data_IF_415222594760
#
_entry.id   IF_415222594760
#
_cell.length_a   1.000
_cell.length_b   1.000
_cell.length_c   1.000
_cell.angle_alpha   90.00
_cell.angle_beta   90.00
_cell.angle_gamma   90.00
#
_symmetry.space_group_name_H-M   'P 1'
#
loop_
_entity.id
_entity.type
_entity.pdbx_description
1 polymer ?
#
# COMPACT_ATOMS: atom_id res chain seq x y z
N UNK A 1 -76.56 -16.76 -41.09
CA UNK A 1 -75.48 -17.78 -40.65
C UNK A 1 -74.66 -16.95 -39.85
N UNK A 2 -74.23 -16.61 -39.05
CA UNK A 2 -73.31 -15.44 -39.09
C UNK A 2 -72.59 -15.96 -37.57
N UNK A 3 -71.55 -16.52 -37.75
CA UNK A 3 -70.55 -17.78 -36.43
C UNK A 3 -70.31 -16.55 -35.48
N UNK A 4 -69.79 -16.66 -34.39
CA UNK A 4 -69.27 -15.73 -33.46
C UNK A 4 -68.30 -15.75 -33.17
N UNK A 5 -67.51 -14.32 -33.05
CA UNK A 5 -66.11 -13.94 -33.08
C UNK A 5 -65.35 -14.58 -31.55
N UNK A 6 -64.09 -15.59 -31.68
CA UNK A 6 -63.36 -15.98 -30.85
C UNK A 6 -62.52 -14.47 -30.16
N UNK A 7 -62.98 -14.47 -28.79
CA UNK A 7 -62.05 -13.65 -28.45
C UNK A 7 -60.45 -14.02 -27.78
N UNK A 8 -59.32 -13.71 -28.79
CA UNK A 8 -58.07 -13.67 -28.74
C UNK A 8 -57.67 -12.93 -27.39
N UNK A 9 -57.65 -13.52 -26.53
CA UNK A 9 -56.83 -13.10 -24.84
C UNK A 9 -55.62 -12.82 -25.33
N UNK A 10 -54.84 -11.60 -24.85
CA UNK A 10 -53.83 -10.79 -25.04
C UNK A 10 -52.83 -11.63 -23.52
N UNK A 11 -51.78 -12.19 -24.46
CA UNK A 11 -50.54 -12.04 -23.10
C UNK A 11 -49.97 -11.63 -21.92
N UNK A 12 -50.26 -11.66 -21.01
CA UNK A 12 -49.83 -10.72 -19.91
C UNK A 12 -48.18 -10.43 -19.83
N UNK A 13 -48.05 -8.87 -19.58
CA UNK A 13 -46.60 -9.02 -20.20
C UNK A 13 -45.72 -9.36 -18.44
N UNK A 14 -44.67 -10.49 -18.95
CA UNK A 14 -43.99 -10.97 -17.84
C UNK A 14 -43.12 -9.73 -17.03
N UNK A 15 -42.96 -9.95 -15.17
CA UNK A 15 -42.12 -9.46 -14.93
C UNK A 15 -40.85 -9.12 -15.17
N UNK A 16 -40.85 -7.74 -14.73
CA UNK A 16 -39.53 -7.04 -15.00
C UNK A 16 -38.15 -7.04 -14.18
N UNK A 17 -37.43 -7.24 -14.21
CA UNK A 17 -36.56 -8.17 -13.13
C UNK A 17 -36.05 -6.94 -12.05
N UNK A 18 -35.79 -6.91 -11.01
CA UNK A 18 -35.54 -5.47 -10.19
C UNK A 18 -34.17 -4.95 -10.96
N UNK A 19 -34.26 -3.57 -10.85
CA UNK A 19 -32.96 -3.18 -11.35
C UNK A 19 -31.82 -3.05 -10.50
N UNK A 20 -30.34 -2.84 -11.08
CA UNK A 20 -29.33 -3.04 -10.04
C UNK A 20 -29.38 -1.72 -9.45
N UNK A 21 -29.58 -2.33 -7.88
CA UNK A 21 -29.30 -1.40 -6.66
C UNK A 21 -28.00 -0.74 -6.98
N UNK A 22 -27.74 0.34 -7.61
CA UNK A 22 -26.50 1.04 -7.45
C UNK A 22 -26.04 1.78 -6.00
N UNK A 23 -25.27 0.80 -5.84
CA UNK A 23 -24.49 0.69 -4.29
C UNK A 23 -24.09 2.19 -3.87
N UNK A 24 -24.54 3.04 -2.91
CA UNK A 24 -24.54 4.50 -2.54
C UNK A 24 -22.85 4.73 -2.09
N UNK A 25 -22.36 4.80 -2.62
CA UNK A 25 -20.82 5.07 -2.18
C UNK A 25 -20.86 6.11 -1.32
N UNK A 26 -20.88 5.85 -0.22
CA UNK A 26 -21.10 7.03 1.20
C UNK A 26 -19.60 8.34 0.70
N UNK A 27 -20.40 9.68 0.40
CA UNK A 27 -19.63 10.63 0.01
C UNK A 27 -18.77 11.17 0.85
N UNK A 28 -17.40 10.44 0.55
CA UNK A 28 -16.40 11.23 1.07
C UNK A 28 -16.07 12.63 0.59
N UNK A 29 -16.15 13.87 0.81
CA UNK A 29 -15.76 15.15 0.70
C UNK A 29 -15.09 14.96 -0.66
N UNK A 30 -16.00 15.74 -1.59
CA UNK A 30 -15.19 15.93 -2.73
C UNK A 30 -13.62 16.57 -2.70
N UNK A 31 -12.59 16.20 -3.26
CA UNK A 31 -11.26 16.74 -3.05
C UNK A 31 -11.63 17.96 -4.22
N UNK A 32 -11.39 19.18 -3.37
CA UNK A 32 -11.94 20.73 -4.13
C UNK A 32 -10.31 21.29 -4.91
N UNK A 33 -9.18 20.58 -4.76
CA UNK A 33 -8.03 20.80 -5.25
C UNK A 33 -7.37 19.98 -6.69
N UNK A 34 -7.27 20.06 -7.22
CA UNK A 34 -5.87 19.15 -8.26
C UNK A 34 -4.96 19.93 -8.49
N UNK A 35 -3.88 18.94 -8.48
CA UNK A 35 -2.80 18.97 -8.73
C UNK A 35 -2.69 19.18 -10.70
N UNK A 36 -2.08 19.61 -11.00
CA UNK A 36 -2.55 20.50 -12.55
C UNK A 36 -1.85 19.04 -13.32
N UNK A 37 -1.65 19.00 -14.64
CA UNK A 37 -1.20 17.89 -15.55
C UNK A 37 0.02 17.49 -15.59
N UNK A 38 -0.01 16.61 -15.05
CA UNK A 38 0.87 15.71 -14.08
C UNK A 38 1.54 14.63 -15.48
N UNK A 39 2.86 14.68 -16.53
CA UNK A 39 2.76 14.15 -17.39
C UNK A 39 3.71 12.50 -16.91
N UNK A 40 3.00 11.17 -17.18
CA UNK A 40 4.14 10.53 -17.02
C UNK A 40 4.12 9.60 -18.47
N UNK A 41 5.84 9.22 -18.16
CA UNK A 41 5.55 8.14 -19.44
C UNK A 41 5.36 7.06 -19.43
N UNK A 42 5.78 5.97 -19.91
CA UNK A 42 4.53 4.53 -19.80
C UNK A 42 5.32 3.71 -19.30
N UNK A 43 6.62 4.04 -18.65
CA UNK A 43 7.23 3.06 -17.67
C UNK A 43 6.70 3.90 -16.47
N UNK A 44 6.76 4.92 -15.98
CA UNK A 44 5.96 5.27 -14.60
C UNK A 44 4.78 5.36 -14.62
N UNK A 45 4.09 5.30 -15.37
CA UNK A 45 2.39 4.81 -15.50
C UNK A 45 2.58 3.43 -14.90
N UNK A 46 3.40 2.57 -15.39
CA UNK A 46 3.11 0.85 -15.06
C UNK A 46 3.64 0.74 -14.08
N UNK A 47 4.87 1.23 -13.44
CA UNK A 47 4.92 1.22 -12.27
C UNK A 47 3.97 1.65 -11.32
N UNK A 48 3.18 2.53 -11.03
CA UNK A 48 2.40 3.39 -10.16
C UNK A 48 1.04 2.38 -10.39
N UNK A 49 0.83 1.93 -11.65
CA UNK A 49 -0.11 0.91 -11.67
C UNK A 49 0.20 -0.51 -10.84
N UNK A 50 1.60 -1.28 -11.07
CA UNK A 50 1.68 -2.57 -10.17
C UNK A 50 1.71 -2.38 -8.92
N UNK A 51 1.89 -0.88 -8.29
CA UNK A 51 1.92 -0.53 -6.96
C UNK A 51 0.81 -0.25 -6.15
N UNK A 52 -0.15 0.43 -7.34
CA UNK A 52 -1.42 0.37 -6.67
C UNK A 52 -2.41 -0.66 -6.34
N UNK A 53 -2.32 -1.63 -7.81
CA UNK A 53 -2.44 -3.27 -7.52
C UNK A 53 -1.94 -3.75 -6.25
N UNK A 54 -1.16 -3.89 -5.87
CA UNK A 54 -0.60 -4.07 -4.97
C UNK A 54 -1.01 -3.95 -3.33
N UNK A 55 -1.50 -2.64 -3.45
CA UNK A 55 -2.22 -1.76 -2.42
C UNK A 55 -3.68 -1.94 -1.92
N UNK A 56 -4.14 -2.63 -2.99
CA UNK A 56 -5.35 -2.85 -3.54
C UNK A 56 -5.85 -1.17 -3.31
N UNK A 57 -5.26 -0.03 -4.48
CA UNK A 57 -5.79 1.14 -4.34
C UNK A 57 -6.44 1.10 -5.80
N UNK A 58 -6.17 2.49 -6.06
CA UNK A 58 -6.66 2.81 -7.80
C UNK A 58 -5.26 3.58 -7.93
N UNK A 59 -5.00 3.91 -9.60
CA UNK A 59 -3.45 4.45 -9.15
C UNK A 59 -3.44 5.54 -8.68
N UNK A 60 -4.48 6.83 -9.18
CA UNK A 60 -4.88 8.27 -8.72
C UNK A 60 -4.71 7.95 -7.19
N UNK A 61 -5.67 7.41 -6.21
CA UNK A 61 -5.36 7.37 -4.76
C UNK A 61 -4.23 6.63 -4.34
N UNK A 62 -3.63 5.53 -4.66
CA UNK A 62 -2.05 5.68 -4.72
C UNK A 62 -1.28 6.79 -4.67
N UNK A 63 -0.75 7.42 -6.06
CA UNK A 63 -0.08 8.66 -6.26
C UNK A 63 -0.11 9.60 -5.30
N UNK A 64 -1.77 9.81 -4.55
CA UNK A 64 -2.15 11.00 -3.61
C UNK A 64 -1.88 10.55 -2.76
N UNK A 65 -1.98 9.75 -2.46
CA UNK A 65 -1.44 9.01 -1.06
C UNK A 65 0.15 8.27 -0.54
N UNK A 66 0.75 8.16 -1.64
CA UNK A 66 2.41 8.20 -1.82
C UNK A 66 3.09 9.67 -1.75
N UNK A 67 2.61 10.77 -2.81
CA UNK A 67 2.99 12.02 -2.54
C UNK A 67 2.66 12.71 -1.24
N UNK A 68 1.58 12.31 -0.58
CA UNK A 68 1.18 13.16 0.75
C UNK A 68 1.71 12.40 1.62
N UNK A 69 2.18 11.03 2.11
CA UNK A 69 3.53 10.76 2.92
C UNK A 69 4.61 10.54 2.83
N UNK A 70 5.23 11.15 1.70
CA UNK A 70 6.66 11.54 1.33
C UNK A 70 6.71 12.90 1.74
N UNK A 71 5.67 13.98 1.53
CA UNK A 71 5.40 15.06 1.85
C UNK A 71 5.58 15.63 3.29
N UNK A 72 4.65 14.78 3.95
CA UNK A 72 5.00 14.71 5.48
C UNK A 72 5.99 14.25 5.98
N UNK A 73 6.46 12.89 5.55
CA UNK A 73 7.92 12.33 5.97
C UNK A 73 8.91 13.49 5.06
N UNK A 74 9.11 14.02 4.30
CA UNK A 74 9.83 15.08 4.26
C UNK A 74 9.89 16.72 5.00
N UNK A 75 9.14 16.58 5.27
CA UNK A 75 8.75 17.55 6.26
C UNK A 75 9.15 17.31 7.69
N UNK A 76 8.69 16.26 7.27
CA UNK A 76 9.92 15.40 9.01
C UNK A 76 11.45 15.06 8.62
N UNK A 77 12.07 16.58 9.03
CA UNK A 77 13.59 16.68 9.40
C UNK A 77 13.81 15.39 9.85
N UNK A 78 13.90 14.52 9.68
CA UNK A 78 14.85 13.52 10.22
C UNK A 78 15.75 14.01 11.04
N UNK A 79 16.27 13.98 12.27
CA UNK A 79 17.67 14.18 12.77
C UNK A 79 18.39 13.09 12.03
N UNK A 80 19.47 14.25 11.85
CA UNK A 80 20.65 13.45 10.99
C UNK A 80 21.45 11.81 11.37
N UNK A 81 21.01 11.64 12.98
CA UNK A 81 21.14 10.53 13.69
C UNK A 81 20.52 9.34 13.71
N UNK A 82 19.06 9.87 13.39
CA UNK A 82 18.18 8.84 13.04
C UNK A 82 17.51 8.40 11.29
N UNK A 83 18.29 9.47 10.62
CA UNK A 83 18.80 8.83 9.10
C UNK A 83 19.96 7.84 8.75
N UNK A 84 20.86 8.52 9.78
CA UNK A 84 21.78 7.45 9.62
C UNK A 84 21.64 5.97 10.28
N UNK A 85 20.94 6.11 11.79
CA UNK A 85 20.31 4.85 12.11
C UNK A 85 19.47 4.11 10.97
N UNK A 86 18.68 4.64 10.65
CA UNK A 86 17.44 3.94 9.37
C UNK A 86 18.68 3.50 8.18
N UNK A 87 19.28 3.80 7.99
CA UNK A 87 20.54 3.46 6.98
C UNK A 87 21.08 2.28 7.44
N UNK A 88 21.59 2.08 8.37
CA UNK A 88 22.39 0.82 9.00
C UNK A 88 21.44 -0.13 9.39
N UNK A 89 20.15 -0.01 9.62
CA UNK A 89 19.13 -0.67 9.72
C UNK A 89 18.81 -1.64 8.42
N UNK A 90 18.98 -0.75 7.10
CA UNK A 90 18.64 -1.15 5.95
C UNK A 90 19.59 -1.63 5.47
N UNK A 91 20.90 -1.61 5.48
CA UNK A 91 22.04 -2.19 4.97
C UNK A 91 22.00 -3.66 6.30
N UNK A 92 21.45 -4.15 7.28
CA UNK A 92 21.82 -4.80 8.03
C UNK A 92 20.53 -5.60 7.67
N UNK A 93 19.37 -5.43 7.28
CA UNK A 93 18.70 -6.76 6.53
C UNK A 93 18.96 -6.57 5.17
N UNK A 94 19.69 -6.09 4.57
CA UNK A 94 20.17 -6.56 3.15
C UNK A 94 21.07 -8.04 3.39
N UNK A 95 22.12 -7.28 4.37
CA UNK A 95 22.92 -8.96 4.65
C UNK A 95 22.42 -9.86 5.16
N UNK A 96 21.27 -9.44 6.00
CA UNK A 96 20.36 -10.86 6.36
C UNK A 96 19.73 -11.51 5.27
N UNK A 97 19.17 -10.80 4.19
CA UNK A 97 18.93 -11.35 3.43
C UNK A 97 19.78 -11.92 2.57
N UNK A 98 21.19 -11.24 2.56
CA UNK A 98 21.85 -11.86 1.71
C UNK A 98 22.25 -13.38 2.26
N UNK A 99 22.55 -13.38 3.61
CA UNK A 99 22.61 -14.36 4.37
C UNK A 99 21.50 -15.83 4.32
N UNK A 100 20.66 -15.19 4.36
CA UNK A 100 19.53 -15.93 4.04
C UNK A 100 19.67 -16.66 2.68
N UNK A 101 19.78 -16.39 1.83
CA UNK A 101 19.93 -16.34 0.46
C UNK A 101 20.97 -18.03 0.38
N UNK A 102 21.84 -17.90 1.17
CA UNK A 102 23.11 -18.51 1.14
C UNK A 102 22.93 -20.23 2.20
N UNK A 103 21.49 -19.63 2.68
CA UNK A 103 21.61 -20.76 3.75
C UNK A 103 21.57 -22.13 3.28
N UNK A 104 21.04 -22.35 1.70
CA UNK A 104 20.63 -23.88 1.04
C UNK A 104 22.03 -24.33 0.83
N UNK A 105 23.21 -23.52 0.73
CA UNK A 105 24.28 -24.06 0.44
C UNK A 105 25.59 -23.79 1.17
N UNK A 106 25.26 -23.36 2.56
CA UNK A 106 26.38 -23.43 3.74
C UNK A 106 26.48 -24.09 4.88
N UNK A 107 27.23 -24.61 5.75
CA UNK A 107 27.10 -25.25 6.97
C UNK A 107 26.31 -24.17 8.01
N UNK A 108 25.68 -25.07 8.99
CA UNK A 108 25.04 -24.38 9.90
C UNK A 108 25.24 -23.95 10.67
N UNK A 109 26.64 -24.39 10.79
CA UNK A 109 27.74 -24.04 12.42
C UNK A 109 28.92 -22.35 11.74
N UNK A 110 28.43 -22.34 10.62
CA UNK A 110 29.53 -20.61 9.70
C UNK A 110 28.00 -20.21 9.90
N UNK A 111 27.47 -20.10 9.41
CA UNK A 111 26.02 -19.30 9.42
C UNK A 111 25.37 -18.42 10.67
N UNK A 112 25.22 -19.54 12.07
CA UNK A 112 24.45 -19.47 12.89
C UNK A 112 25.36 -18.55 13.99
N UNK A 113 26.70 -17.83 13.87
CA UNK A 113 27.12 -16.84 14.81
C UNK A 113 27.20 -15.33 13.76
N UNK A 114 27.11 -15.70 12.41
CA UNK A 114 26.91 -14.30 11.58
C UNK A 114 25.53 -13.46 11.66
N UNK A 115 24.47 -14.45 11.38
CA UNK A 115 23.37 -13.95 11.56
C UNK A 115 22.79 -14.20 13.31
N UNK A 116 23.08 -14.45 14.21
CA UNK A 116 23.20 -13.84 15.37
C UNK A 116 24.09 -12.74 15.96
N UNK A 117 24.90 -12.22 15.61
CA UNK A 117 25.19 -11.05 14.70
C UNK A 117 24.39 -9.78 14.49
N UNK A 118 24.08 -10.05 13.03
CA UNK A 118 22.97 -9.02 12.69
C UNK A 118 21.65 -9.41 13.67
N UNK A 119 21.13 -10.02 13.88
CA UNK A 119 20.01 -10.40 14.63
C UNK A 119 19.83 -8.96 15.32
N UNK A 120 21.26 -9.30 16.66
CA UNK A 120 21.57 -8.22 17.54
C UNK A 120 21.39 -6.93 17.25
N UNK A 121 22.78 -6.60 16.10
CA UNK A 121 22.76 -5.72 15.64
C UNK A 121 21.66 -4.60 15.45
N UNK A 122 20.12 -5.25 14.64
CA UNK A 122 19.00 -5.12 14.22
C UNK A 122 18.49 -4.70 15.66
N UNK A 123 17.99 -5.04 16.47
CA UNK A 123 17.46 -5.34 17.93
C UNK A 123 18.40 -4.16 18.68
N UNK A 124 19.61 -3.99 18.88
CA UNK A 124 20.11 -3.08 19.10
C UNK A 124 19.58 -1.43 18.69
N UNK A 125 19.94 -1.38 17.14
CA UNK A 125 19.51 0.04 16.67
C UNK A 125 18.11 -0.10 16.89
N UNK A 126 17.12 -1.07 16.45
CA UNK A 126 15.90 -0.47 16.88
C UNK A 126 15.47 -0.40 18.64
N UNK A 127 16.01 -0.79 19.26
CA UNK A 127 16.23 -0.54 20.75
C UNK A 127 16.31 1.40 20.94
N UNK A 128 17.62 1.33 20.52
CA UNK A 128 18.00 2.96 20.30
C UNK A 128 17.12 4.22 19.81
N UNK A 129 16.38 3.58 18.84
CA UNK A 129 15.61 4.33 17.90
C UNK A 129 14.27 4.52 18.95
N UNK A 130 13.59 3.69 19.44
CA UNK A 130 13.02 3.45 20.55
C UNK A 130 12.58 4.47 21.88
N UNK A 131 14.10 4.43 22.47
CA UNK A 131 14.16 5.50 23.62
C UNK A 131 14.34 6.78 23.10
N UNK A 132 14.89 6.99 22.07
CA UNK A 132 15.26 7.97 21.44
C UNK A 132 13.61 9.08 21.19
N UNK A 133 12.81 8.06 21.00
CA UNK A 133 11.41 8.78 20.66
C UNK A 133 11.09 8.81 22.09
N UNK A 134 11.05 8.10 22.44
CA UNK A 134 10.28 8.30 23.97
C UNK A 134 10.91 9.17 25.26
N UNK A 135 11.96 9.70 25.31
CA UNK A 135 12.85 10.54 25.72
C UNK A 135 11.98 12.16 24.85
N UNK A 136 11.99 12.62 23.62
CA UNK A 136 11.42 13.81 22.99
C UNK A 136 9.77 13.87 23.56
N UNK A 137 9.27 12.83 23.98
CA UNK A 137 7.02 13.18 24.57
C UNK A 137 7.52 13.14 26.06
N UNK A 138 8.87 12.81 26.65
CA UNK A 138 8.81 13.52 28.17
C UNK A 138 8.88 15.15 28.47
N UNK A 139 9.39 15.55 27.40
CA UNK A 139 9.88 16.89 27.50
C UNK A 139 9.00 17.55 27.28
N UNK A 140 7.74 17.95 27.22
CA UNK A 140 6.28 18.90 26.90
C UNK A 140 5.38 18.87 27.92
#
# INVERSE_FOLDING_TARGET
MTLPVDQAQAPEPAPVPPAPRRRRRRAARARSHRLGPLKLSAGELADIRAAAARAGMSPGAYAAHTVTTTARHALVLLPATDRERIAELLHARIELARIAALLPTADAHTVLPELTRAARRIEQAADALTRHASRKTTST
#
